data_IF_244383120653
#
_entry.id   IF_244383120653
#
_cell.length_a   1.000
_cell.length_b   1.000
_cell.length_c   1.000
_cell.angle_alpha   90.00
_cell.angle_beta   90.00
_cell.angle_gamma   90.00
#
_symmetry.space_group_name_H-M   'P 1'
#
loop_
_entity.id
_entity.type
_entity.pdbx_description
1 polymer ?
#
# COMPACT_ATOMS: atom_id res chain seq x y z
N UNK A 1 44.11 -43.17 -8.39
CA UNK A 1 43.41 -42.28 -8.04
C UNK A 1 43.15 -41.46 -8.74
N UNK A 2 42.14 -41.37 -10.05
CA UNK A 2 42.53 -40.31 -10.69
C UNK A 2 41.56 -39.40 -9.99
N UNK A 3 42.14 -38.05 -10.00
CA UNK A 3 41.00 -36.99 -9.53
C UNK A 3 39.94 -36.82 -10.98
N UNK A 4 38.70 -37.22 -11.35
CA UNK A 4 38.16 -36.93 -11.75
C UNK A 4 37.09 -35.52 -11.24
N UNK A 5 38.14 -34.22 -12.00
CA UNK A 5 37.85 -33.18 -12.36
C UNK A 5 36.93 -32.95 -13.03
N UNK A 6 35.25 -33.21 -12.40
CA UNK A 6 34.18 -32.90 -13.33
C UNK A 6 34.75 -31.08 -13.61
N UNK A 7 35.09 -30.78 -14.96
CA UNK A 7 35.03 -29.54 -15.75
C UNK A 7 34.00 -29.20 -16.05
N UNK A 8 32.86 -28.54 -14.63
CA UNK A 8 31.91 -28.26 -15.11
C UNK A 8 32.02 -27.17 -16.97
N UNK A 9 31.40 -27.59 -17.46
CA UNK A 9 31.00 -26.59 -19.22
C UNK A 9 30.70 -25.53 -19.05
N UNK A 10 31.47 -24.40 -18.76
CA UNK A 10 30.88 -23.20 -17.92
C UNK A 10 29.67 -22.35 -18.92
N UNK A 11 30.01 -23.01 -20.34
CA UNK A 11 29.14 -22.21 -21.50
C UNK A 11 27.95 -22.60 -21.19
N UNK A 12 28.01 -23.91 -21.42
CA UNK A 12 26.26 -24.58 -20.99
C UNK A 12 25.96 -24.84 -19.92
N UNK A 13 26.70 -24.55 -18.50
CA UNK A 13 26.05 -23.92 -17.50
C UNK A 13 25.48 -22.42 -17.47
N UNK A 14 26.23 -21.36 -18.47
CA UNK A 14 25.57 -20.13 -18.41
C UNK A 14 24.51 -20.29 -19.20
N UNK A 15 24.34 -21.00 -20.35
CA UNK A 15 23.22 -20.91 -21.43
C UNK A 15 21.61 -21.53 -20.42
N UNK A 16 22.15 -22.59 -19.33
CA UNK A 16 20.81 -23.07 -18.60
C UNK A 16 20.61 -21.71 -17.58
N UNK A 17 21.35 -21.25 -17.06
CA UNK A 17 21.43 -20.36 -15.93
C UNK A 17 20.16 -19.11 -16.54
N UNK A 18 21.12 -18.87 -17.60
CA UNK A 18 20.18 -17.71 -18.69
C UNK A 18 18.66 -18.35 -19.03
N UNK A 19 18.69 -19.32 -19.53
CA UNK A 19 17.31 -19.91 -20.24
C UNK A 19 16.11 -19.63 -18.62
N UNK A 20 16.87 -20.45 -17.58
CA UNK A 20 16.18 -20.70 -16.34
C UNK A 20 15.16 -19.52 -15.82
N UNK A 21 16.54 -18.39 -16.08
CA UNK A 21 15.73 -17.06 -15.30
C UNK A 21 14.97 -16.46 -16.49
N UNK A 22 14.89 -16.57 -17.12
CA UNK A 22 13.98 -16.02 -18.14
C UNK A 22 12.53 -16.62 -18.16
N UNK A 23 12.98 -18.30 -17.88
CA UNK A 23 11.57 -18.55 -17.54
C UNK A 23 10.60 -18.32 -16.55
N UNK A 24 11.84 -18.17 -15.51
CA UNK A 24 11.19 -18.14 -14.15
C UNK A 24 9.98 -16.60 -14.15
N UNK A 25 11.11 -15.44 -15.04
CA UNK A 25 10.59 -14.37 -14.74
C UNK A 25 9.09 -14.41 -15.78
N UNK A 26 9.24 -15.09 -17.04
CA UNK A 26 7.95 -15.22 -17.51
C UNK A 26 6.59 -15.62 -16.97
N UNK A 27 7.10 -16.81 -16.41
CA UNK A 27 5.82 -17.17 -15.26
C UNK A 27 5.56 -16.61 -14.35
N UNK A 28 6.55 -15.80 -13.71
CA UNK A 28 5.68 -14.69 -12.66
C UNK A 28 5.04 -13.64 -13.13
N UNK A 29 5.12 -13.10 -14.44
CA UNK A 29 4.57 -12.08 -15.02
C UNK A 29 3.08 -12.42 -15.76
N UNK A 30 3.22 -14.20 -16.18
CA UNK A 30 2.11 -14.73 -16.18
C UNK A 30 1.50 -15.46 -14.91
N UNK A 31 1.27 -15.59 -13.55
CA UNK A 31 1.21 -15.55 -12.68
C UNK A 31 0.55 -14.12 -12.25
N UNK A 32 0.82 -13.32 -12.30
CA UNK A 32 0.21 -12.06 -11.79
C UNK A 32 -0.75 -11.36 -12.59
N UNK A 33 -1.12 -11.13 -14.05
CA UNK A 33 -1.76 -11.19 -15.16
C UNK A 33 -3.05 -11.78 -14.78
N UNK A 34 -2.62 -13.57 -14.17
CA UNK A 34 -3.87 -14.22 -13.64
C UNK A 34 -4.31 -14.06 -12.48
N UNK A 35 -3.55 -13.72 -11.54
CA UNK A 35 -4.19 -13.20 -10.28
C UNK A 35 -4.74 -12.32 -10.26
N UNK A 36 -4.48 -11.02 -10.94
CA UNK A 36 -5.24 -9.67 -11.30
C UNK A 36 -6.30 -10.09 -11.88
N UNK A 37 -6.24 -10.96 -13.01
CA UNK A 37 -8.16 -11.38 -13.41
C UNK A 37 -8.81 -12.00 -12.61
N UNK A 38 -7.98 -12.95 -12.00
CA UNK A 38 -8.97 -13.97 -10.72
C UNK A 38 -9.66 -12.50 -9.81
N UNK A 39 -8.34 -12.01 -9.17
CA UNK A 39 -9.00 -10.51 -8.44
C UNK A 39 -10.12 -9.74 -9.00
N UNK A 40 -10.50 -9.80 -9.94
CA UNK A 40 -11.01 -8.44 -11.01
C UNK A 40 -12.45 -9.36 -11.06
N UNK A 41 -12.61 -10.34 -11.20
CA UNK A 41 -13.56 -11.44 -10.68
C UNK A 41 -14.71 -11.69 -9.47
N UNK A 42 -13.54 -11.30 -8.62
CA UNK A 42 -13.80 -11.40 -6.83
C UNK A 42 -14.17 -10.34 -6.47
N UNK A 43 -13.83 -9.36 -6.86
CA UNK A 43 -13.96 -7.57 -6.36
C UNK A 43 -15.39 -7.65 -6.30
N UNK A 44 -15.72 -7.07 -5.09
CA UNK A 44 -17.24 -6.46 -5.42
C UNK A 44 -17.17 -5.04 -5.62
N UNK A 45 -18.45 -4.82 -6.25
CA UNK A 45 -18.49 -3.67 -7.48
C UNK A 45 -18.54 -2.79 -6.22
N UNK A 46 -18.82 -2.25 -5.47
CA UNK A 46 -19.01 -1.64 -4.14
C UNK A 46 -17.54 -1.62 -4.01
N UNK A 47 -16.56 -2.74 -3.79
CA UNK A 47 -15.12 -2.11 -3.66
C UNK A 47 -14.32 -1.69 -4.85
N UNK A 48 -14.73 -1.88 -5.93
CA UNK A 48 -14.13 -1.56 -7.08
C UNK A 48 -14.54 0.22 -7.42
N UNK A 49 -15.93 0.19 -7.31
CA UNK A 49 -16.50 1.69 -7.20
C UNK A 49 -15.85 2.58 -6.33
N UNK A 50 -15.31 2.18 -4.71
CA UNK A 50 -14.70 2.96 -3.78
C UNK A 50 -13.08 3.20 -4.26
N UNK A 51 -12.60 2.26 -4.83
CA UNK A 51 -10.80 2.06 -4.98
C UNK A 51 -10.48 3.02 -6.43
N UNK A 52 -11.71 2.89 -7.03
CA UNK A 52 -11.68 3.97 -7.90
C UNK A 52 -11.71 5.22 -7.96
N UNK A 53 -12.43 5.65 -7.52
CA UNK A 53 -13.00 6.80 -6.20
C UNK A 53 -11.54 7.19 -5.50
N UNK A 54 -11.32 6.19 -4.70
CA UNK A 54 -10.04 6.87 -4.00
C UNK A 54 -8.78 7.21 -4.88
N UNK A 55 -8.69 6.33 -5.91
CA UNK A 55 -7.03 6.38 -6.73
C UNK A 55 -7.87 8.01 -7.33
N UNK A 56 -8.77 8.08 -7.68
CA UNK A 56 -9.59 9.93 -8.49
C UNK A 56 -9.24 10.59 -7.87
N UNK A 57 -9.46 10.23 -6.72
CA UNK A 57 -9.33 11.55 -5.29
C UNK A 57 -7.88 12.01 -5.58
N UNK A 58 -6.73 11.22 -4.99
CA UNK A 58 -5.78 10.66 -4.85
C UNK A 58 -4.95 11.68 -6.37
N UNK A 59 -5.29 11.05 -7.46
CA UNK A 59 -5.12 11.97 -8.70
C UNK A 59 -5.39 13.63 -8.92
N UNK A 60 -6.25 13.69 -8.45
CA UNK A 60 -6.60 15.00 -8.85
C UNK A 60 -6.31 15.79 -7.83
N UNK A 61 -6.04 15.38 -6.29
CA UNK A 61 -5.59 16.01 -4.73
C UNK A 61 -3.97 16.28 -5.84
N UNK A 62 -3.15 15.18 -6.28
CA UNK A 62 -2.07 15.25 -6.35
C UNK A 62 -1.43 16.37 -7.79
N UNK A 63 -2.17 16.10 -8.54
CA UNK A 63 -1.75 17.12 -9.86
C UNK A 63 -1.67 18.58 -9.25
N UNK A 64 -2.65 19.28 -7.96
CA UNK A 64 -2.40 20.33 -7.32
C UNK A 64 -0.52 21.05 -7.57
N UNK A 65 0.05 19.58 -6.95
CA UNK A 65 1.58 20.14 -6.63
C UNK A 65 2.37 20.35 -8.44
N UNK A 66 1.46 20.34 -9.20
CA UNK A 66 2.38 20.84 -9.87
C UNK A 66 1.99 22.24 -10.53
N UNK A 67 1.56 22.95 -9.10
CA UNK A 67 1.51 24.62 -9.22
C UNK A 67 2.42 24.92 -8.40
N UNK A 68 2.90 26.43 -9.16
CA UNK A 68 4.02 26.81 -8.35
C UNK A 68 3.98 27.37 -6.73
N UNK A 69 4.87 26.75 -5.85
CA UNK A 69 4.84 27.23 -4.74
C UNK A 69 5.60 28.22 -4.03
N UNK A 70 4.71 29.07 -3.60
CA UNK A 70 5.67 30.45 -3.60
C UNK A 70 6.37 30.89 -2.02
N UNK A 71 5.75 30.35 -1.47
CA UNK A 71 6.44 29.82 0.43
C UNK A 71 7.18 28.84 0.61
N UNK A 72 7.87 28.02 -0.04
CA UNK A 72 8.47 26.94 0.30
C UNK A 72 9.65 27.36 1.35
N UNK A 73 9.40 26.09 2.63
CA UNK A 73 10.41 26.42 3.68
C UNK A 73 10.62 24.62 3.56
N UNK A 74 12.14 24.07 4.14
CA UNK A 74 12.09 22.92 4.32
C UNK A 74 11.33 22.18 4.67
N UNK A 75 10.61 22.62 5.95
CA UNK A 75 9.67 21.88 6.26
C UNK A 75 8.17 21.09 5.21
N UNK A 76 7.71 22.23 4.64
CA UNK A 76 7.07 22.39 3.16
C UNK A 76 7.45 21.34 2.08
N UNK A 77 8.65 21.59 1.71
CA UNK A 77 9.61 20.85 0.61
C UNK A 77 9.42 19.25 1.05
N UNK A 78 9.79 18.88 2.86
CA UNK A 78 10.11 17.76 3.13
C UNK A 78 8.53 16.84 3.23
N UNK A 79 7.59 17.91 3.55
CA UNK A 79 5.93 17.46 3.23
C UNK A 79 5.45 17.22 1.99
N UNK A 80 6.28 18.15 1.22
CA UNK A 80 5.73 17.55 -0.50
C UNK A 80 6.21 16.41 -0.79
N UNK A 81 7.88 16.15 -0.37
CA UNK A 81 8.34 15.01 -1.34
C UNK A 81 7.84 13.70 -0.07
N UNK A 82 7.43 13.57 1.01
CA UNK A 82 6.54 12.81 1.85
C UNK A 82 5.23 12.41 1.13
N UNK A 83 4.89 12.93 0.29
CA UNK A 83 3.05 13.26 -0.46
C UNK A 83 3.94 12.50 -1.88
N UNK A 84 4.86 13.34 -2.12
CA UNK A 84 4.93 12.40 -3.90
C UNK A 84 5.29 11.18 -3.71
N UNK A 85 6.01 10.29 -2.32
CA UNK A 85 6.53 9.09 -1.77
C UNK A 85 4.93 8.76 -1.60
N UNK A 86 4.53 9.63 -1.32
CA UNK A 86 3.25 8.48 -0.61
C UNK A 86 2.41 8.13 -1.84
N UNK A 87 2.27 9.15 -3.02
CA UNK A 87 1.03 9.24 -4.25
C UNK A 87 1.55 7.70 -4.78
N UNK A 88 2.87 8.20 -5.28
CA UNK A 88 3.50 6.85 -5.99
C UNK A 88 3.30 4.95 -5.68
N UNK A 89 3.46 5.24 -4.54
CA UNK A 89 3.51 4.16 -3.43
C UNK A 89 2.51 3.83 -2.93
N UNK A 90 1.15 4.60 -3.35
CA UNK A 90 -0.02 3.71 -3.39
C UNK A 90 -0.49 2.83 -4.46
N UNK A 91 -0.34 3.30 -6.08
CA UNK A 91 -0.64 2.68 -7.30
C UNK A 91 0.29 1.59 -7.06
N UNK A 92 1.46 1.44 -6.57
CA UNK A 92 2.19 0.69 -6.79
C UNK A 92 1.84 -0.55 -5.64
N UNK A 93 1.21 -0.20 -4.64
CA UNK A 93 0.88 -1.06 -3.48
C UNK A 93 -0.90 -1.64 -4.04
N UNK A 94 -1.61 -0.78 -4.59
CA UNK A 94 -2.85 -1.62 -5.18
C UNK A 94 -2.76 -2.61 -6.77
N UNK A 95 -1.21 -2.04 -7.22
CA UNK A 95 -0.99 -3.30 -8.30
C UNK A 95 -0.38 -4.46 -7.07
N UNK A 96 0.29 -4.50 -6.53
CA UNK A 96 1.04 -5.53 -5.74
C UNK A 96 -0.16 -6.33 -5.46
N UNK A 97 -1.27 -5.78 -4.79
CA UNK A 97 -2.65 -6.75 -4.40
C UNK A 97 -3.08 -7.02 -5.17
N UNK A 98 -3.43 -6.59 -6.51
CA UNK A 98 -4.00 -7.33 -7.47
C UNK A 98 -3.12 -8.02 -8.09
N UNK A 99 -1.99 -8.18 -8.33
CA UNK A 99 -1.00 -9.12 -8.65
C UNK A 99 -1.16 -10.47 -7.79
N UNK A 100 -1.01 -10.14 -6.57
CA UNK A 100 -0.84 -11.78 -5.66
C UNK A 100 0.20 -11.48 -4.69
N UNK A 101 1.09 -10.14 -5.04
CA UNK A 101 2.15 -9.74 -4.38
C UNK A 101 2.08 -9.29 -2.74
N UNK A 102 1.07 -9.89 -1.82
CA UNK A 102 0.92 -9.59 -0.54
C UNK A 102 1.63 -8.99 0.39
N UNK A 103 2.56 -9.97 0.53
CA UNK A 103 4.18 -9.40 1.69
C UNK A 103 4.18 -8.45 1.16
N UNK A 104 4.79 -8.12 0.11
CA UNK A 104 5.63 -7.08 -0.29
C UNK A 104 4.32 -5.32 -0.20
N UNK A 105 2.88 -5.99 -0.36
CA UNK A 105 1.86 -4.52 -0.44
C UNK A 105 1.85 -4.75 1.46
N UNK A 106 2.30 -5.27 2.08
CA UNK A 106 1.36 -5.63 3.05
C UNK A 106 3.23 -4.27 3.83
N UNK A 107 4.28 -4.59 2.97
CA UNK A 107 5.63 -4.24 3.73
C UNK A 107 5.66 -2.65 3.30
N UNK A 108 4.98 -2.07 2.00
CA UNK A 108 4.57 -1.06 2.01
C UNK A 108 3.30 -0.30 2.27
N UNK A 109 2.26 -0.97 2.83
CA UNK A 109 1.51 -0.17 3.58
C UNK A 109 1.99 -0.09 4.87
N UNK A 110 3.13 -0.46 5.55
CA UNK A 110 3.68 -0.19 6.95
C UNK A 110 4.74 0.90 6.55
N UNK A 111 5.35 1.00 5.44
CA UNK A 111 5.88 2.59 5.30
C UNK A 111 4.72 3.77 4.83
N UNK A 112 3.74 3.48 4.30
CA UNK A 112 2.94 4.22 3.56
C UNK A 112 2.19 5.02 5.52
N UNK A 113 2.19 4.20 6.12
CA UNK A 113 1.97 4.35 7.63
C UNK A 113 2.97 5.10 8.40
N UNK A 114 3.84 5.22 8.58
CA UNK A 114 4.97 5.63 8.88
C UNK A 114 5.03 7.25 8.06
N UNK A 115 5.13 7.16 7.03
CA UNK A 115 5.01 8.17 6.17
C UNK A 115 4.46 9.51 6.53
N UNK A 116 2.96 8.97 6.68
CA UNK A 116 1.41 9.06 7.34
C UNK A 116 2.10 10.18 8.34
N UNK A 117 2.22 9.06 9.62
CA UNK A 117 2.84 9.85 11.32
C UNK A 117 3.58 10.81 10.72
N UNK A 118 4.84 10.84 9.73
CA UNK A 118 5.31 11.75 9.81
C UNK A 118 5.42 13.11 9.27
N UNK A 119 4.23 12.71 8.36
CA UNK A 119 3.17 14.09 7.70
C UNK A 119 2.38 14.92 8.95
N UNK A 120 1.86 14.15 9.77
CA UNK A 120 1.52 14.97 11.01
C UNK A 120 2.15 15.16 12.03
N UNK A 121 3.69 14.96 12.45
CA UNK A 121 4.76 15.06 13.29
C UNK A 121 5.47 16.21 12.84
N UNK A 122 5.41 16.44 11.53
CA UNK A 122 5.97 17.98 11.10
C UNK A 122 5.04 18.80 11.41
N UNK A 123 3.57 18.71 11.19
CA UNK A 123 3.10 19.63 11.36
C UNK A 123 2.71 20.37 12.59
N UNK A 124 3.03 18.81 14.20
CA UNK A 124 3.35 19.74 15.32
C UNK A 124 4.79 19.92 15.98
N UNK A 125 5.86 19.51 15.20
CA UNK A 125 7.13 19.80 15.54
C UNK A 125 7.92 20.25 15.06
N UNK A 126 9.12 20.94 15.39
CA UNK A 126 10.16 21.31 14.63
C UNK A 126 10.92 20.18 14.25
N UNK A 127 11.46 20.38 13.07
CA UNK A 127 12.03 19.64 11.64
C UNK A 127 13.12 18.84 12.15
N UNK A 128 14.08 19.72 12.43
CA UNK A 128 15.24 19.30 13.04
C UNK A 128 15.07 18.45 14.67
N UNK A 129 13.98 17.86 15.42
CA UNK A 129 13.72 16.84 16.46
C UNK A 129 13.55 15.49 15.98
N UNK A 130 12.91 15.81 14.64
CA UNK A 130 12.17 14.24 13.85
C UNK A 130 13.23 13.99 12.75
N UNK A 131 14.18 14.66 12.47
CA UNK A 131 15.55 14.24 11.30
C UNK A 131 16.01 12.67 12.29
N UNK A 132 16.02 11.32 11.64
CA UNK A 132 17.01 10.42 11.98
C UNK A 132 15.72 9.31 13.21
N UNK A 133 14.03 10.26 13.40
CA UNK A 133 13.81 9.50 14.23
C UNK A 133 12.58 8.20 13.41
N UNK A 134 12.68 7.56 14.10
CA UNK A 134 11.04 7.04 13.64
C UNK A 134 10.20 7.37 13.82
N UNK A 135 8.89 7.46 13.06
CA UNK A 135 7.94 8.22 13.37
C UNK A 135 6.90 7.42 14.25
N UNK A 136 5.80 7.99 15.52
CA UNK A 136 5.17 7.43 16.21
C UNK A 136 3.89 7.17 15.88
N UNK A 137 4.28 6.06 15.16
CA UNK A 137 2.28 5.47 14.36
C UNK A 137 1.48 5.19 15.80
N UNK A 138 1.62 4.62 16.91
CA UNK A 138 0.62 4.81 17.85
C UNK A 138 -0.15 5.81 17.70
N UNK A 139 0.75 6.91 18.23
CA UNK A 139 -0.15 8.29 18.71
C UNK A 139 -1.41 8.60 17.47
N UNK A 140 -0.90 8.72 16.08
CA UNK A 140 -1.60 8.98 14.98
C UNK A 140 -3.30 8.16 14.73
N UNK A 141 -2.99 6.95 15.10
CA UNK A 141 -4.14 6.41 14.70
C UNK A 141 -4.73 5.66 16.15
N UNK A 142 -4.52 5.78 17.73
CA UNK A 142 -4.98 5.41 18.64
C UNK A 142 -4.99 3.61 18.67
N UNK A 143 -6.21 3.43 18.74
CA UNK A 143 -6.32 1.64 19.20
C UNK A 143 -6.14 0.74 17.85
N UNK A 144 -6.63 1.57 16.50
CA UNK A 144 -6.60 0.86 15.95
C UNK A 144 -5.08 1.15 15.51
N UNK A 145 -4.17 2.10 15.09
CA UNK A 145 -2.81 2.08 15.20
C UNK A 145 -1.72 0.95 15.87
N UNK A 146 -2.71 0.80 17.66
CA UNK A 146 -1.98 -0.53 18.45
C UNK A 146 -2.07 -1.59 17.72
N UNK A 147 -3.32 -2.01 16.83
CA UNK A 147 -3.49 -3.07 16.39
C UNK A 147 -3.05 -3.65 14.85
N UNK A 148 -3.33 -2.22 13.95
CA UNK A 148 -2.59 -2.52 12.79
C UNK A 148 -0.94 -2.59 12.86
N UNK A 149 -0.23 -1.50 13.51
CA UNK A 149 1.22 -1.17 12.99
C UNK A 149 2.10 -2.19 13.44
N UNK A 150 1.83 -3.44 14.37
CA UNK A 150 2.29 -4.60 15.17
C UNK A 150 2.04 -5.40 14.01
N UNK A 151 0.69 -5.65 13.72
CA UNK A 151 0.30 -6.82 12.51
C UNK A 151 1.47 -6.50 11.14
N UNK A 152 1.81 -5.09 11.05
CA UNK A 152 2.19 -4.93 9.40
C UNK A 152 3.42 -4.84 9.43
N UNK A 153 4.26 -4.76 11.02
CA UNK A 153 5.59 -4.98 11.38
C UNK A 153 6.27 -6.53 11.35
N UNK A 154 4.85 -7.26 11.95
CA UNK A 154 5.31 -8.88 11.87
C UNK A 154 5.21 -9.31 10.49
N UNK A 155 4.21 -9.21 9.36
CA UNK A 155 4.47 -9.08 7.86
C UNK A 155 5.79 -8.68 7.44
N UNK A 156 5.53 -7.21 7.42
CA UNK A 156 7.48 -6.58 7.26
C UNK A 156 8.45 -7.52 6.99
N UNK A 157 8.02 -8.18 8.63
CA UNK A 157 9.83 -8.99 9.06
C UNK A 157 9.77 -10.78 8.82
N UNK A 158 8.32 -10.87 8.13
CA UNK A 158 8.06 -12.78 8.18
C UNK A 158 8.61 -12.97 9.88
N UNK A 159 8.04 -12.85 10.68
CA UNK A 159 8.13 -12.84 12.33
C UNK A 159 7.58 -14.57 12.77
N UNK A 160 6.58 -14.84 12.54
CA UNK A 160 6.14 -15.76 12.62
C UNK A 160 5.89 -16.21 11.47
N UNK A 161 5.96 -18.23 11.46
CA UNK A 161 5.27 -18.59 10.16
C UNK A 161 3.79 -18.55 9.65
N UNK A 162 3.27 -17.80 10.11
CA UNK A 162 1.43 -17.84 9.58
C UNK A 162 1.87 -16.69 8.39
N UNK A 163 2.32 -15.90 8.50
CA UNK A 163 2.90 -14.57 7.06
C UNK A 163 3.38 -15.93 6.11
N UNK A 164 3.70 -16.99 6.01
CA UNK A 164 4.06 -17.71 4.80
C UNK A 164 2.55 -18.37 4.22
N UNK A 165 1.37 -18.26 4.78
CA UNK A 165 -0.13 -18.08 4.31
C UNK A 165 -0.52 -17.13 3.47
N UNK A 166 -0.26 -16.03 3.48
CA UNK A 166 0.03 -14.86 2.61
C UNK A 166 0.38 -14.79 1.07
N UNK A 167 1.58 -15.96 1.17
CA UNK A 167 1.99 -16.99 -0.26
C UNK A 167 1.24 -17.49 -1.16
N UNK A 168 0.28 -18.10 -0.07
CA UNK A 168 -0.82 -18.95 -0.95
C UNK A 168 -0.15 -20.12 -0.82
N UNK A 169 -1.01 -21.36 0.17
CA UNK A 169 -0.39 -22.94 -0.49
C UNK A 169 -0.85 -23.46 -1.45
N UNK A 170 0.24 -23.58 -2.38
CA UNK A 170 -0.37 -24.94 -3.69
C UNK A 170 -0.33 -26.31 -2.98
N UNK A 171 -1.62 -26.95 -3.61
CA UNK A 171 -1.28 -28.45 -3.29
C UNK A 171 -1.00 -29.07 -4.72
N UNK A 172 -0.33 -29.66 -5.09
CA UNK A 172 0.25 -30.36 -6.29
C UNK A 172 -0.37 -31.68 -6.47
N UNK A 173 -0.69 -32.44 -7.47
CA UNK A 173 -1.15 -33.61 -7.98
C UNK A 173 -0.57 -34.78 -7.45
N UNK A 174 0.22 -34.40 -6.92
CA UNK A 174 1.63 -35.34 -6.36
C UNK A 174 1.57 -35.32 -4.72
N UNK A 175 0.64 -34.77 -3.80
CA UNK A 175 0.18 -34.69 -2.98
C UNK A 175 1.26 -33.75 -2.21
N UNK A 176 2.44 -33.17 -2.51
CA UNK A 176 2.97 -31.82 -2.09
C UNK A 176 2.42 -30.33 -1.58
N UNK A 177 2.65 -30.33 -0.49
CA UNK A 177 2.31 -29.02 -0.13
C UNK A 177 2.93 -27.87 0.00
N UNK A 178 2.90 -26.79 -0.63
CA UNK A 178 4.02 -25.80 -0.29
C UNK A 178 3.92 -24.23 -0.70
N UNK A 179 4.28 -23.73 -0.32
CA UNK A 179 4.39 -21.99 -0.74
C UNK A 179 4.27 -21.87 -2.43
N UNK A 180 3.40 -21.22 -2.91
CA UNK A 180 3.82 -20.92 -4.15
C UNK A 180 5.36 -20.15 -4.24
N UNK A 181 5.94 -20.38 -5.49
CA UNK A 181 6.77 -19.22 -5.85
C UNK A 181 6.74 -18.25 -6.85
N UNK A 182 5.58 -18.44 -7.23
CA UNK A 182 4.91 -17.21 -8.09
C UNK A 182 3.85 -17.08 -7.61
N UNK A 183 3.07 -15.31 -7.65
CA UNK A 183 2.02 -14.63 -7.35
C UNK A 183 0.73 -15.25 -7.65
N UNK A 184 0.25 -15.41 -6.64
CA UNK A 184 -0.93 -16.44 -6.55
C UNK A 184 -2.29 -15.06 -6.15
N UNK A 185 -3.50 -15.45 -6.54
CA UNK A 185 -4.47 -14.66 -6.16
C UNK A 185 -4.55 -15.24 -4.52
N UNK A 186 -4.86 -14.66 -3.76
CA UNK A 186 -5.01 -14.84 -1.76
C UNK A 186 -6.47 -14.43 -1.51
N UNK A 187 -7.42 -15.04 -1.05
CA UNK A 187 -8.44 -14.64 -0.47
C UNK A 187 -8.10 -13.11 0.58
N UNK A 188 -7.03 -13.18 1.29
CA UNK A 188 -6.98 -12.24 2.10
C UNK A 188 -6.47 -10.75 1.15
N UNK A 189 -6.54 -10.42 -0.06
CA UNK A 189 -5.98 -9.83 -1.22
C UNK A 189 -6.99 -8.69 -0.68
N UNK A 190 -8.42 -9.21 -0.40
CA UNK A 190 -9.51 -7.94 0.02
C UNK A 190 -9.04 -7.18 1.27
N UNK A 191 -8.62 -8.01 2.47
CA UNK A 191 -8.14 -7.66 3.09
C UNK A 191 -7.23 -6.45 3.92
N UNK A 192 -5.92 -6.86 2.58
CA UNK A 192 -5.15 -6.17 2.66
C UNK A 192 -5.45 -4.96 1.88
N UNK A 193 -6.41 -5.22 1.23
CA UNK A 193 -6.92 -4.09 0.14
C UNK A 193 -7.34 -2.68 1.42
N UNK A 194 -8.37 -2.96 2.33
CA UNK A 194 -8.85 -2.26 3.14
C UNK A 194 -8.31 -2.00 4.70
N UNK A 195 -6.61 -2.53 4.73
CA UNK A 195 -5.63 -1.59 4.99
C UNK A 195 -4.75 -0.85 4.64
N UNK A 196 -5.11 -0.81 3.11
CA UNK A 196 -4.07 0.04 1.98
C UNK A 196 -5.43 0.97 2.08
N UNK A 197 -6.62 1.17 1.96
CA UNK A 197 -7.61 2.23 1.95
C UNK A 197 -7.54 2.48 3.17
N UNK A 198 -7.97 1.85 4.04
CA UNK A 198 -7.67 3.18 5.58
C UNK A 198 -6.44 3.84 5.75
N UNK A 199 -5.18 3.77 5.85
CA UNK A 199 -4.27 4.81 5.82
C UNK A 199 -4.18 5.39 4.51
N UNK A 200 -5.05 5.23 3.38
CA UNK A 200 -4.59 6.44 2.03
C UNK A 200 -5.93 6.98 2.32
N UNK A 201 -7.12 6.71 3.17
CA UNK A 201 -8.36 7.73 3.39
C UNK A 201 -7.61 8.85 3.94
N UNK A 202 -7.07 8.17 5.33
CA UNK A 202 -6.16 9.59 6.14
C UNK A 202 -5.08 9.86 5.44
N UNK A 203 -4.63 9.93 4.32
CA UNK A 203 -3.61 10.60 3.50
C UNK A 203 -4.53 11.59 3.12
N UNK A 204 -5.68 11.54 2.25
CA UNK A 204 -6.22 12.35 1.41
C UNK A 204 -6.86 13.18 2.33
N UNK A 205 -7.26 12.61 3.45
CA UNK A 205 -7.82 14.00 4.51
C UNK A 205 -6.98 15.03 5.08
N UNK A 206 -5.49 14.26 5.21
CA UNK A 206 -4.56 15.55 5.42
C UNK A 206 -3.76 16.30 4.10
N UNK A 207 -4.31 15.67 3.02
CA UNK A 207 -3.65 16.32 1.91
C UNK A 207 -4.06 17.28 1.49
N UNK A 208 -5.69 17.39 1.38
CA UNK A 208 -6.65 18.12 1.31
C UNK A 208 -6.43 19.59 2.23
N UNK A 209 -6.41 19.43 3.23
CA UNK A 209 -5.84 20.07 4.27
C UNK A 209 -4.66 20.98 4.26
N UNK A 210 -3.33 20.27 3.43
CA UNK A 210 -2.37 20.83 3.41
C UNK A 210 -2.43 21.70 2.29
N UNK A 211 -2.76 21.14 1.28
CA UNK A 211 -3.06 22.27 0.12
C UNK A 211 -4.19 23.27 0.26
N UNK A 212 -4.93 23.65 0.79
CA UNK A 212 -5.89 24.70 1.08
C UNK A 212 -4.64 25.47 2.22
N UNK A 213 -3.74 24.83 3.18
CA UNK A 213 -2.70 25.45 3.61
C UNK A 213 -1.68 26.42 2.77
N UNK A 214 -1.26 25.49 2.14
CA UNK A 214 -0.10 25.88 1.00
C UNK A 214 -0.81 27.15 -0.04
N UNK A 215 -1.72 26.56 -0.55
CA UNK A 215 -2.44 27.52 -2.09
C UNK A 215 -3.39 28.15 -1.75
N UNK A 216 -4.23 28.46 -0.42
CA UNK A 216 -5.27 29.35 0.49
C UNK A 216 -6.27 29.41 -0.32
N UNK A 217 -6.49 30.04 -1.27
CA UNK A 217 -7.92 30.52 -1.82
C UNK A 217 -7.48 29.90 -3.46
N UNK A 218 -6.27 29.57 -3.87
CA UNK A 218 -6.51 29.02 -5.21
C UNK A 218 -7.01 27.77 -5.50
N UNK A 219 -6.90 26.48 -4.24
CA UNK A 219 -6.94 25.46 -4.30
C UNK A 219 -8.50 25.87 -3.94
N UNK A 220 -9.98 25.38 -4.93
CA UNK A 220 -11.32 24.84 -4.53
C UNK A 220 -11.29 23.88 -4.31
N UNK A 221 -11.44 23.52 -2.65
CA UNK A 221 -11.32 21.79 -2.20
C UNK A 221 -13.09 21.23 -2.27
N UNK A 222 -14.50 22.34 -2.81
CA UNK A 222 -15.37 21.93 -2.61
C UNK A 222 -15.59 20.83 -3.55
N UNK A 223 -15.14 20.55 -4.46
CA UNK A 223 -15.58 19.27 -5.10
C UNK A 223 -14.65 18.19 -4.84
N UNK A 224 -13.64 18.28 -4.14
CA UNK A 224 -12.74 16.91 -3.25
C UNK A 224 -13.68 16.72 -2.28
N UNK A 225 -13.46 17.79 -0.92
CA UNK A 225 -14.67 17.34 0.19
C UNK A 225 -15.63 16.23 -0.45
N UNK A 226 -16.78 17.20 -1.63
CA UNK A 226 -17.86 16.25 -1.80
C UNK A 226 -17.67 14.98 -1.95
N UNK A 227 -16.62 14.64 -2.55
CA UNK A 227 -15.96 13.52 -3.47
C UNK A 227 -15.23 12.67 -1.85
N UNK A 228 -14.88 13.00 -1.81
CA UNK A 228 -14.56 12.30 -0.45
C UNK A 228 -15.46 11.91 0.85
N UNK A 229 -16.40 12.51 1.29
CA UNK A 229 -17.74 12.65 1.61
C UNK A 229 -18.59 11.14 1.04
N UNK A 230 -18.65 11.11 -0.38
CA UNK A 230 -19.26 10.19 -0.58
C UNK A 230 -18.26 8.66 -0.41
N UNK A 231 -17.11 9.11 -0.93
CA UNK A 231 -16.10 8.18 -0.47
C UNK A 231 -15.92 7.28 0.60
N UNK A 232 -16.11 8.08 2.03
CA UNK A 232 -16.59 7.62 2.99
C UNK A 232 -17.25 6.75 3.41
N UNK A 233 -18.44 7.31 2.83
CA UNK A 233 -20.04 6.56 3.08
C UNK A 233 -19.81 5.23 2.26
N UNK A 234 -19.48 5.08 1.33
CA UNK A 234 -19.05 3.88 -0.10
C UNK A 234 -18.08 2.84 1.23
N UNK A 235 -17.20 3.63 1.62
CA UNK A 235 -16.31 2.42 2.76
C UNK A 235 -16.70 1.91 4.11
N UNK A 236 -17.51 2.92 4.14
CA UNK A 236 -18.56 2.28 5.42
C UNK A 236 -19.39 1.65 4.86
N UNK A 237 -20.09 1.65 3.68
CA UNK A 237 -20.94 0.41 3.30
C UNK A 237 -20.29 -1.16 2.90
N UNK A 238 -18.53 -1.04 2.71
CA UNK A 238 -17.62 -1.83 2.46
C UNK A 238 -16.84 -2.08 3.72
N UNK A 239 -17.32 -1.84 4.64
CA UNK A 239 -16.80 -2.25 6.19
C UNK A 239 -15.10 -2.06 6.51
N UNK A 240 -15.07 -0.78 5.12
CA UNK A 240 -13.36 -1.34 5.46
C UNK A 240 -13.66 0.17 6.59
N UNK A 241 -13.85 0.92 7.01
CA UNK A 241 -14.20 1.89 8.43
C UNK A 241 -15.49 1.81 8.94
N UNK A 242 -15.77 1.80 10.02
CA UNK A 242 -16.82 2.53 10.78
C UNK A 242 -16.88 4.18 11.65
N UNK A 243 -18.19 4.30 11.03
CA UNK A 243 -18.04 5.82 11.70
C UNK A 243 -18.78 5.73 13.08
N UNK A 244 -18.61 6.77 13.86
CA UNK A 244 -19.06 6.37 15.11
C UNK A 244 -21.22 6.69 14.66
N UNK A 245 -21.58 5.79 15.55
CA UNK A 245 -23.07 6.08 15.67
C UNK A 245 -23.36 7.71 16.21
N UNK A 246 -23.84 8.09 15.04
CA UNK A 246 -25.12 9.96 15.72
C UNK A 246 -25.98 9.07 16.94
N UNK A 247 -24.89 9.46 18.28
CA UNK A 247 -25.68 9.69 19.42
C UNK A 247 -27.17 10.72 19.08
N UNK A 248 -28.26 9.87 18.75
CA UNK A 248 -29.20 11.44 18.93
C UNK A 248 -29.43 11.64 20.31
N UNK A 249 -28.63 12.86 20.57
CA UNK A 249 -28.95 13.39 22.20
C UNK A 249 -30.31 14.30 22.06
N UNK A 250 -31.74 13.35 21.67
CA UNK A 250 -33.01 13.33 22.05
C UNK A 250 -32.77 13.11 23.62
N UNK A 251 -32.63 13.77 24.42
CA UNK A 251 -33.66 14.28 25.24
C UNK A 251 -33.03 15.62 26.45
#
# INVERSE_FOLDING_TARGET
MEDNKNSIDHKKNIEELLSSACDFQAESERARAKAREIYRKKEPEKYNVFRMTLDGIIVRTSRQLLNKFDNTTDKISYQISLSASFVRTHFIVNEMILNGDLIEAFTLIRKQLEALTRLHEIDKKPLLKLLKKTPNVINLFGESGKKLYPNLSEIAHFATPNVGELLTINTFDDGRVGPSLHPTYNIDALACYDRHAYVSIYFVFWFMDFLKKIYRGAYNREIDEKTFYIMIGVAEECGIIQLPAIKNETT
#
